data_IF_351696127335
#
_entry.id   IF_351696127335
#
_cell.length_a   1.000
_cell.length_b   1.000
_cell.length_c   1.000
_cell.angle_alpha   90.00
_cell.angle_beta   90.00
_cell.angle_gamma   90.00
#
_symmetry.space_group_name_H-M   'P 1'
#
loop_
_entity.id
_entity.type
_entity.pdbx_description
1 polymer ?
#
# COMPACT_ATOMS: atom_id res chain seq x y z
N UNK A 1 30.54 -16.20 -6.21
CA UNK A 1 29.34 -16.25 -6.37
C UNK A 1 27.97 -15.56 -5.58
N UNK A 2 27.98 -14.19 -5.93
CA UNK A 2 27.42 -13.20 -5.60
C UNK A 2 25.99 -13.66 -4.80
N UNK A 3 25.94 -14.13 -3.99
CA UNK A 3 24.17 -13.86 -3.39
C UNK A 3 23.79 -12.56 -3.09
N UNK A 4 23.15 -12.78 -3.89
CA UNK A 4 21.54 -11.62 -4.48
C UNK A 4 20.77 -12.14 -2.90
N UNK A 5 21.49 -10.75 -2.29
CA UNK A 5 20.54 -10.88 -1.16
C UNK A 5 19.28 -10.05 -1.45
N UNK A 6 17.86 -11.24 -1.17
CA UNK A 6 16.76 -11.21 -1.46
C UNK A 6 16.45 -9.52 -0.81
N UNK A 7 16.27 -8.54 -1.43
CA UNK A 7 16.39 -7.43 -1.20
C UNK A 7 14.53 -7.50 -0.81
N UNK A 8 14.09 -7.04 0.69
CA UNK A 8 12.52 -6.16 0.44
C UNK A 8 12.35 -5.25 -0.82
N UNK A 9 11.11 -5.24 -1.20
CA UNK A 9 11.17 -4.25 -1.88
C UNK A 9 9.49 -3.26 -1.49
N UNK A 10 9.56 -2.44 -1.43
CA UNK A 10 8.59 -1.68 -0.86
C UNK A 10 7.89 -0.86 -2.33
N UNK A 11 6.65 -1.10 -2.73
CA UNK A 11 5.62 -0.40 -3.62
C UNK A 11 4.97 0.69 -2.89
N UNK A 12 5.08 1.80 -3.29
CA UNK A 12 3.73 3.14 -2.78
C UNK A 12 2.63 2.88 -3.69
N UNK A 13 2.14 2.63 -3.63
CA UNK A 13 0.76 2.22 -4.47
C UNK A 13 -0.38 3.17 -3.91
N UNK A 14 -1.06 3.63 -3.07
CA UNK A 14 -1.88 4.88 -2.40
C UNK A 14 -1.46 5.52 -1.48
N UNK A 15 -1.36 6.79 -1.81
CA UNK A 15 -1.43 8.18 -0.63
C UNK A 15 -2.01 9.33 -1.19
N UNK A 16 -2.82 9.85 -0.07
CA UNK A 16 -3.64 10.97 -0.03
C UNK A 16 -2.39 12.29 0.92
N UNK A 17 -2.34 13.39 0.14
CA UNK A 17 -1.49 14.69 0.89
C UNK A 17 -2.35 15.34 1.90
N UNK A 18 -1.55 15.85 2.49
CA UNK A 18 -2.52 16.58 3.64
C UNK A 18 -3.34 17.89 3.07
N UNK A 19 -4.42 17.19 2.60
CA UNK A 19 -5.91 17.90 2.10
C UNK A 19 -6.45 18.97 3.18
N UNK A 20 -5.83 20.64 2.84
CA UNK A 20 -6.37 21.88 3.58
C UNK A 20 -7.57 21.93 3.64
N UNK A 21 -8.36 21.38 2.75
CA UNK A 21 -10.05 21.74 2.64
C UNK A 21 -10.86 20.57 3.00
N UNK A 22 -11.43 20.21 4.10
CA UNK A 22 -13.04 19.95 4.57
C UNK A 22 -12.99 20.65 5.95
N UNK A 23 -14.24 20.68 6.45
CA UNK A 23 -14.23 21.15 7.32
C UNK A 23 -14.47 20.57 8.39
N UNK A 24 -14.60 18.90 8.28
CA UNK A 24 -14.85 17.96 8.94
C UNK A 24 -13.72 17.03 9.23
N UNK A 25 -13.21 17.41 10.54
CA UNK A 25 -11.68 16.90 10.73
C UNK A 25 -10.26 17.19 9.92
N UNK A 26 -9.33 17.40 10.28
CA UNK A 26 -8.25 17.08 9.40
C UNK A 26 -7.70 15.87 9.19
N UNK A 27 -7.55 15.66 8.03
CA UNK A 27 -7.93 14.08 7.06
C UNK A 27 -6.23 14.32 6.82
N UNK A 28 -5.25 13.74 7.81
CA UNK A 28 -4.07 13.21 7.73
C UNK A 28 -3.38 13.25 6.60
N UNK A 29 -2.58 13.32 6.09
CA UNK A 29 -2.05 12.06 4.36
C UNK A 29 -1.89 10.79 5.67
N UNK A 30 -2.36 9.72 4.34
CA UNK A 30 -2.41 8.60 4.51
C UNK A 30 -1.76 7.47 3.36
N UNK A 31 -1.11 6.50 3.45
CA UNK A 31 -0.67 6.24 2.26
C UNK A 31 -0.96 4.64 2.35
N UNK A 32 -0.90 3.90 1.69
CA UNK A 32 -0.71 1.71 1.21
C UNK A 32 0.37 1.72 0.86
N UNK A 33 1.34 1.27 1.30
CA UNK A 33 2.66 0.19 0.78
C UNK A 33 2.41 -1.23 0.39
N UNK A 34 2.62 -1.65 -0.54
CA UNK A 34 3.11 -3.23 -0.68
C UNK A 34 4.22 -3.43 -0.25
N UNK A 35 4.78 -4.38 -0.09
CA UNK A 35 5.80 -4.77 0.83
C UNK A 35 5.91 -6.66 0.03
N UNK A 36 7.44 -6.80 -0.73
CA UNK A 36 7.31 -8.04 -0.98
C UNK A 36 8.78 -8.09 -0.35
N UNK A 37 8.47 -9.45 0.49
CA UNK A 37 9.76 -9.90 0.92
C UNK A 37 10.75 -11.11 0.18
N UNK A 38 11.70 -11.26 0.86
CA UNK A 38 12.95 -12.10 0.64
C UNK A 38 12.06 -13.59 0.36
N UNK A 39 11.26 -13.44 0.69
CA UNK A 39 10.60 -15.23 0.61
C UNK A 39 9.34 -15.28 -0.04
N UNK A 40 8.90 -14.31 -0.99
CA UNK A 40 7.97 -14.02 -1.97
C UNK A 40 6.81 -13.54 -1.07
N UNK A 41 6.53 -13.20 -0.26
CA UNK A 41 5.15 -12.96 0.36
C UNK A 41 5.35 -11.55 0.21
N UNK A 42 3.73 -11.36 0.55
CA UNK A 42 3.00 -9.87 0.01
C UNK A 42 2.59 -9.22 1.59
N UNK A 43 3.01 -8.09 1.96
CA UNK A 43 2.71 -7.63 3.36
C UNK A 43 2.30 -6.30 3.05
N UNK A 44 0.89 -5.85 3.52
CA UNK A 44 0.94 -4.12 3.48
C UNK A 44 0.79 -3.05 4.49
N UNK A 45 1.50 -2.17 4.01
CA UNK A 45 2.07 -1.13 4.79
C UNK A 45 1.07 -0.64 4.71
N UNK A 46 0.51 0.15 6.25
CA UNK A 46 -0.29 1.28 6.17
C UNK A 46 0.13 2.47 7.22
N UNK A 47 -0.07 3.91 6.56
CA UNK A 47 0.39 4.89 7.78
C UNK A 47 -0.93 5.95 7.40
N UNK A 48 -0.34 7.08 8.36
CA UNK A 48 -1.04 7.93 8.48
C UNK A 48 -0.25 8.94 9.36
N UNK A 49 -0.89 10.45 9.10
CA UNK A 49 -0.18 11.84 10.11
C UNK A 49 1.39 12.38 9.40
N UNK A 50 1.64 12.81 10.50
CA UNK A 50 2.85 14.16 9.78
C UNK A 50 3.56 14.08 11.19
N UNK A 51 5.15 13.84 11.83
CA UNK A 51 5.72 14.48 12.77
C UNK A 51 4.86 12.96 14.08
N UNK A 52 5.16 14.15 14.87
CA UNK A 52 5.06 13.33 16.07
C UNK A 52 2.93 12.72 16.21
N UNK A 53 2.38 13.11 15.48
CA UNK A 53 1.29 12.01 15.06
C UNK A 53 1.46 10.96 14.22
N UNK A 54 2.72 10.67 13.63
CA UNK A 54 2.53 9.84 12.46
C UNK A 54 2.40 8.05 13.38
N UNK A 55 1.12 7.63 12.79
CA UNK A 55 0.74 6.09 12.83
C UNK A 55 1.04 5.38 11.92
N UNK A 56 1.54 4.31 12.12
CA UNK A 56 1.38 3.04 11.14
C UNK A 56 1.93 1.73 11.24
N UNK A 57 2.12 0.67 10.39
CA UNK A 57 2.11 -0.45 10.76
C UNK A 57 2.38 -1.52 9.72
N UNK A 58 2.76 -2.92 9.41
CA UNK A 58 2.75 -3.34 8.31
C UNK A 58 2.09 -4.83 8.70
N UNK A 59 0.93 -5.07 8.22
CA UNK A 59 -0.18 -6.04 8.06
C UNK A 59 0.01 -6.95 7.25
N UNK A 60 -0.48 -8.40 7.49
CA UNK A 60 -0.54 -9.47 6.40
C UNK A 60 -1.95 -9.10 5.33
N UNK A 61 -2.04 -9.80 4.16
CA UNK A 61 -3.09 -9.52 3.32
C UNK A 61 -4.23 -9.60 4.26
N UNK A 62 -4.20 -10.81 5.07
CA UNK A 62 -6.18 -10.98 5.83
C UNK A 62 -6.41 -9.88 6.70
N UNK A 63 -4.99 -9.61 7.51
CA UNK A 63 -5.47 -8.32 8.06
C UNK A 63 -5.97 -6.98 7.81
N UNK A 64 -5.19 -6.48 6.26
CA UNK A 64 -5.38 -5.64 5.66
C UNK A 64 -6.34 -5.50 4.92
N UNK A 65 -7.75 -6.72 5.08
CA UNK A 65 -8.91 -6.59 4.50
C UNK A 65 -10.27 -6.78 5.52
N UNK A 66 -9.77 -6.28 6.83
CA UNK A 66 -10.26 -6.23 7.58
C UNK A 66 -11.16 -4.89 7.96
N UNK A 67 -12.39 -4.88 8.17
CA UNK A 67 -13.57 -3.59 8.34
C UNK A 67 -12.31 -2.68 8.20
N UNK A 68 -11.45 -2.35 9.14
CA UNK A 68 -10.59 -1.40 9.90
C UNK A 68 -9.88 -0.91 9.18
N UNK A 69 -9.03 -1.76 8.33
CA UNK A 69 -8.00 -1.61 7.72
C UNK A 69 -8.13 -0.90 6.35
N UNK A 70 -9.37 -1.66 5.50
CA UNK A 70 -10.18 -1.40 4.19
C UNK A 70 -10.59 0.24 4.49
N UNK A 71 -11.13 0.71 5.19
CA UNK A 71 -11.73 2.20 5.53
C UNK A 71 -10.22 3.20 5.54
N UNK A 72 -9.25 2.56 6.00
CA UNK A 72 -7.54 3.28 5.53
C UNK A 72 -7.60 2.76 4.59
N UNK A 73 -7.04 2.09 3.54
CA UNK A 73 -6.95 1.66 2.52
C UNK A 73 -7.66 2.58 1.13
N UNK A 74 -9.16 2.78 1.37
CA UNK A 74 -9.73 3.63 1.07
C UNK A 74 -9.80 5.00 0.72
N UNK A 75 -9.62 5.61 2.46
CA UNK A 75 -8.94 7.26 2.50
C UNK A 75 -7.75 7.54 1.94
N UNK A 76 -7.10 6.59 1.34
CA UNK A 76 -5.74 6.27 0.99
C UNK A 76 -5.61 6.73 -0.35
N UNK A 77 -6.71 6.89 -1.05
CA UNK A 77 -7.35 6.25 -2.14
C UNK A 77 -6.63 4.73 -2.80
N UNK A 78 -7.01 4.14 -2.17
CA UNK A 78 -5.88 2.52 -2.09
C UNK A 78 -7.35 1.60 -2.62
N UNK A 79 -8.89 2.18 -2.62
CA UNK A 79 -9.58 0.97 -3.00
C UNK A 79 -9.36 0.54 -4.26
N UNK A 80 -8.67 1.11 -5.30
CA UNK A 80 -8.49 -0.13 -6.39
C UNK A 80 -7.56 -1.14 -6.21
N UNK A 81 -6.50 -1.29 -4.63
CA UNK A 81 -5.50 -2.69 -4.50
C UNK A 81 -6.87 -3.87 -3.78
N UNK A 82 -7.87 -3.36 -3.40
CA UNK A 82 -8.96 -4.06 -3.00
C UNK A 82 -8.81 -5.74 -4.04
N UNK A 83 -9.39 -5.83 -5.04
CA UNK A 83 -9.71 -6.94 -6.01
C UNK A 83 -7.93 -7.81 -6.06
N UNK A 84 -6.45 -7.10 -6.10
CA UNK A 84 -5.47 -7.52 -5.57
C UNK A 84 -5.48 -8.26 -4.35
N UNK A 85 -5.62 -7.68 -3.70
CA UNK A 85 -5.67 -8.40 -2.20
C UNK A 85 -6.74 -9.32 -1.93
N UNK A 86 -7.47 -9.17 -2.30
CA UNK A 86 -8.14 -10.52 -2.28
C UNK A 86 -8.30 -11.77 -3.06
N UNK A 87 -7.27 -11.51 -3.99
CA UNK A 87 -6.63 -12.37 -5.44
C UNK A 87 -5.76 -13.29 -4.23
N UNK A 88 -4.88 -12.03 -3.76
CA UNK A 88 -3.47 -12.81 -2.36
C UNK A 88 -4.14 -13.22 -1.68
N UNK A 89 -4.94 -13.23 -0.72
CA UNK A 89 -5.97 -13.70 0.43
C UNK A 89 -6.70 -15.50 -0.11
N UNK A 90 -7.07 -15.08 -1.34
CA UNK A 90 -7.31 -16.37 -2.01
C UNK A 90 -6.19 -17.44 -2.65
N UNK A 91 -5.24 -16.82 -2.36
CA UNK A 91 -3.76 -18.34 -2.84
C UNK A 91 -3.77 -17.74 -3.92
N UNK A 92 -4.07 -17.11 -4.88
CA UNK A 92 -3.46 -16.43 -6.18
C UNK A 92 -2.61 -15.70 -6.31
N UNK A 93 -1.98 -15.62 -7.27
CA UNK A 93 -0.60 -14.79 -7.13
C UNK A 93 -1.02 -13.16 -7.84
N UNK A 94 -0.36 -12.28 -7.47
CA UNK A 94 0.06 -10.78 -7.74
C UNK A 94 1.21 -10.73 -8.04
N UNK A 95 1.83 -9.99 -9.39
CA UNK A 95 3.06 -9.80 -9.52
C UNK A 95 3.52 -8.02 -9.39
N UNK A 96 4.65 -7.55 -9.40
CA UNK A 96 5.00 -6.46 -9.01
C UNK A 96 4.51 -5.58 -10.50
N UNK A 97 4.69 -5.90 -12.08
CA UNK A 97 5.05 -5.56 -12.89
C UNK A 97 3.00 -5.82 -12.99
N UNK A 98 1.92 -6.29 -12.98
CA UNK A 98 0.44 -6.08 -12.75
C UNK A 98 0.09 -4.66 -12.00
N UNK A 99 0.32 -4.73 -10.91
CA UNK A 99 0.40 -3.53 -10.16
C UNK A 99 0.91 -1.97 -10.27
N UNK A 100 1.82 -2.03 -11.01
CA UNK A 100 2.71 -0.75 -11.50
C UNK A 100 1.48 -0.71 -13.22
N UNK A 101 1.37 -1.64 -13.79
CA UNK A 101 0.77 -0.98 -14.70
C UNK A 101 -1.04 -0.93 -14.47
N UNK A 102 -1.35 -1.10 -13.19
CA UNK A 102 -2.99 -0.71 -13.11
C UNK A 102 -2.49 0.51 -11.97
N UNK A 103 -1.41 1.18 -11.47
CA UNK A 103 -1.41 2.01 -10.46
C UNK A 103 -0.74 2.94 -12.26
N UNK A 104 -0.38 2.95 -13.41
CA UNK A 104 0.15 3.48 -13.99
C UNK A 104 -1.25 4.03 -15.14
N UNK A 105 -1.92 3.02 -15.34
CA UNK A 105 -3.40 3.08 -15.68
C UNK A 105 -4.04 4.27 -14.82
N UNK A 106 -4.46 4.28 -13.67
CA UNK A 106 -4.83 5.35 -12.99
C UNK A 106 -4.09 6.55 -12.75
N UNK A 107 -2.60 6.80 -12.50
CA UNK A 107 -2.44 8.15 -12.07
C UNK A 107 -1.43 8.69 -13.05
N UNK A 108 -1.35 7.98 -14.11
CA UNK A 108 -0.45 8.52 -15.40
C UNK A 108 0.97 8.02 -15.14
N UNK A 109 1.41 7.77 -14.32
CA UNK A 109 3.24 7.95 -13.64
C UNK A 109 3.45 6.63 -12.87
N UNK A 110 4.39 5.82 -12.41
CA UNK A 110 5.55 4.57 -12.30
C UNK A 110 4.95 5.52 -10.85
N UNK A 111 4.78 4.21 -9.66
CA UNK A 111 4.78 4.09 -8.36
C UNK A 111 6.32 4.11 -7.74
N UNK A 112 6.12 4.74 -6.50
CA UNK A 112 7.39 5.32 -5.97
C UNK A 112 7.53 3.86 -5.31
N UNK A 113 9.36 3.52 -5.72
CA UNK A 113 10.34 2.76 -5.04
C UNK A 113 10.55 2.97 -4.05
N UNK A 114 10.71 2.43 -2.50
CA UNK A 114 11.03 2.47 -1.61
C UNK A 114 12.27 1.46 -1.13
N UNK A 115 13.23 2.00 -1.18
CA UNK A 115 14.79 0.51 -1.20
C UNK A 115 15.34 0.60 0.28
#
# INVERSE_FOLDING_TARGET
MTGTRSRRRVLRLASTGASSGSTDRPAWPAHVDLVHDAAGRWTVGLGEGVGHGSAGGEFSVDEALQVRRLAHISRADGAWLVPFLRRLQAGGTVTESELVTAYRARHGRDPQILA
#
